data_IF_745723109703
#
_entry.id   IF_745723109703
#
_cell.length_a   1.000
_cell.length_b   1.000
_cell.length_c   1.000
_cell.angle_alpha   90.00
_cell.angle_beta   90.00
_cell.angle_gamma   90.00
#
_symmetry.space_group_name_H-M   'P 1'
#
loop_
_entity.id
_entity.type
_entity.pdbx_description
1 polymer ?
#
# COMPACT_ATOMS: atom_id res chain seq x y z
N UNK A 1 4.63 -3.68 21.02
CA UNK A 1 5.24 -4.36 20.41
C UNK A 1 4.09 -6.04 20.23
N UNK A 2 3.72 -6.19 18.59
CA UNK A 2 2.58 -6.59 18.69
C UNK A 2 2.87 -8.49 18.65
N UNK A 3 2.07 -9.27 19.29
CA UNK A 3 2.40 -10.72 19.56
C UNK A 3 2.61 -11.34 18.60
N UNK A 4 3.84 -12.18 17.89
CA UNK A 4 3.94 -12.87 16.53
C UNK A 4 2.72 -13.88 16.28
N UNK A 5 1.65 -13.29 15.39
CA UNK A 5 1.08 -14.04 14.92
C UNK A 5 0.27 -13.09 14.01
N UNK A 6 -0.73 -14.39 13.20
CA UNK A 6 -1.84 -12.87 11.95
C UNK A 6 -3.04 -12.35 12.93
N UNK A 7 -3.13 -10.95 12.15
CA UNK A 7 -3.82 -10.19 12.51
C UNK A 7 -4.91 -9.88 11.45
N UNK A 8 -6.14 -9.93 12.27
CA UNK A 8 -6.99 -9.63 11.17
C UNK A 8 -7.29 -8.01 11.10
N UNK A 9 -7.10 -7.27 9.84
CA UNK A 9 -6.99 -5.94 9.03
C UNK A 9 -7.82 -5.32 8.96
N UNK A 10 -8.92 -6.43 7.51
CA UNK A 10 -9.66 -6.03 6.95
C UNK A 10 -11.01 -7.03 6.40
N UNK A 11 -11.84 -7.10 6.12
CA UNK A 11 -13.11 -7.61 5.52
C UNK A 11 -12.52 -7.47 3.97
N UNK A 12 -13.03 -8.62 2.79
CA UNK A 12 -12.63 -8.46 1.31
C UNK A 12 -13.47 -7.26 0.83
N UNK A 13 -14.46 -7.42 1.19
CA UNK A 13 -15.42 -5.67 1.28
C UNK A 13 -15.54 -4.60 1.39
N UNK A 14 -13.56 -4.66 2.33
CA UNK A 14 -13.95 -2.94 2.74
C UNK A 14 -12.19 -2.29 1.54
N UNK A 15 -12.04 -3.17 0.60
CA UNK A 15 -11.01 -2.93 -0.50
C UNK A 15 -11.52 -3.42 -1.87
N UNK A 16 -12.68 -2.35 -2.70
CA UNK A 16 -12.62 -2.76 -4.13
C UNK A 16 -12.00 -3.36 -4.87
N UNK A 17 -11.87 -4.13 -5.69
CA UNK A 17 -10.56 -4.14 -6.75
C UNK A 17 -10.24 -3.11 -7.37
N UNK A 18 -9.00 -3.19 -7.46
CA UNK A 18 -8.01 -1.97 -8.03
C UNK A 18 -8.32 -0.65 -7.37
N UNK A 19 -8.28 -0.96 -5.81
CA UNK A 19 -8.26 0.11 -4.73
C UNK A 19 -7.18 -0.61 -3.41
N UNK A 20 -6.93 1.12 -3.48
CA UNK A 20 -5.67 0.87 -1.86
C UNK A 20 -6.68 1.46 -0.69
N UNK A 21 -6.28 0.80 0.76
CA UNK A 21 -6.89 1.56 1.56
C UNK A 21 -5.84 1.50 2.30
N UNK A 22 -5.62 2.44 3.73
CA UNK A 22 -5.00 2.78 4.90
C UNK A 22 -5.32 2.19 5.77
N UNK A 23 -4.72 1.73 6.66
CA UNK A 23 -5.01 0.64 7.83
C UNK A 23 -3.63 0.87 9.02
N UNK A 24 -4.03 0.84 9.73
CA UNK A 24 -3.13 0.08 11.13
C UNK A 24 -3.12 -1.00 11.64
N UNK A 25 -1.94 -1.05 11.67
CA UNK A 25 -1.64 -2.56 12.32
C UNK A 25 -0.37 -2.22 14.09
N UNK A 26 -1.08 -1.85 14.67
CA UNK A 26 -0.43 -1.53 16.23
C UNK A 26 0.44 -0.28 15.85
N UNK A 27 1.35 0.11 15.59
CA UNK A 27 2.24 1.64 15.52
C UNK A 27 2.59 1.33 14.08
N UNK A 28 2.17 0.09 12.60
CA UNK A 28 2.55 -0.09 11.83
C UNK A 28 1.53 0.89 10.98
N UNK A 29 1.58 2.06 9.87
CA UNK A 29 0.73 2.25 8.72
C UNK A 29 0.52 1.54 8.17
N UNK A 30 -0.29 1.13 7.40
CA UNK A 30 0.17 -0.42 5.94
C UNK A 30 -0.75 0.10 5.19
N UNK A 31 -0.36 0.33 3.60
CA UNK A 31 -0.87 0.37 2.73
C UNK A 31 -2.16 -1.08 2.45
N UNK A 32 -3.27 -1.30 2.05
CA UNK A 32 -3.74 -2.43 1.28
C UNK A 32 -3.98 -2.59 0.35
N UNK A 33 -3.67 -3.07 -0.64
CA UNK A 33 -3.81 -3.05 -2.20
C UNK A 33 -4.72 -4.21 -3.11
N UNK A 34 -5.96 -4.26 -3.39
CA UNK A 34 -7.01 -4.91 -3.93
C UNK A 34 -6.49 -4.86 -6.11
N UNK A 35 -5.41 -6.03 -6.06
CA UNK A 35 -4.70 -5.85 -7.66
C UNK A 35 -6.25 -6.22 -8.14
N UNK A 36 -6.48 -6.25 -10.12
CA UNK A 36 -7.31 -6.84 -10.71
C UNK A 36 -6.67 -8.23 -10.81
N UNK A 37 -8.00 -9.42 -10.50
CA UNK A 37 -7.67 -10.66 -10.82
C UNK A 37 -7.50 -11.10 -8.89
N UNK A 38 -8.07 -10.44 -7.93
CA UNK A 38 -8.45 -10.49 -6.96
C UNK A 38 -7.18 -11.04 -5.94
N UNK A 39 -5.94 -10.65 -5.87
CA UNK A 39 -4.84 -10.69 -5.53
C UNK A 39 -4.52 -9.37 -4.54
N UNK A 40 -4.17 -9.77 -3.46
CA UNK A 40 -4.08 -8.67 -2.25
C UNK A 40 -2.47 -8.33 -2.29
N UNK A 41 -2.20 -7.04 -1.83
CA UNK A 41 -0.88 -6.88 -1.50
C UNK A 41 -1.02 -5.96 -0.45
N UNK A 42 0.40 -5.82 0.57
CA UNK A 42 0.50 -4.89 1.63
C UNK A 42 2.19 -4.19 1.58
N UNK A 43 2.20 -3.12 1.97
CA UNK A 43 3.29 -2.27 1.93
C UNK A 43 3.36 -1.53 3.18
N UNK A 44 3.98 -0.58 3.75
CA UNK A 44 4.65 0.63 4.17
C UNK A 44 3.12 1.36 3.93
N UNK A 45 2.74 2.29 4.46
CA UNK A 45 1.78 3.05 3.72
C UNK A 45 2.68 4.69 3.80
N UNK A 46 3.59 4.87 4.00
CA UNK A 46 4.41 6.13 4.28
C UNK A 46 5.52 5.74 3.15
N UNK A 47 5.43 6.44 2.70
CA UNK A 47 6.28 7.01 1.21
C UNK A 47 7.84 6.92 1.19
N UNK A 48 8.77 6.35 0.85
CA UNK A 48 10.28 6.54 1.29
C UNK A 48 10.73 7.62 0.64
N UNK A 49 10.74 8.29 0.32
CA UNK A 49 10.90 9.65 -0.04
C UNK A 49 10.46 10.81 0.91
N UNK A 50 9.26 10.94 1.51
CA UNK A 50 8.35 12.39 2.21
C UNK A 50 7.46 11.47 2.92
N UNK A 51 6.92 12.26 3.70
CA UNK A 51 5.62 11.74 4.04
C UNK A 51 4.45 11.63 3.79
N UNK A 52 3.94 11.42 2.85
CA UNK A 52 2.97 11.06 2.03
C UNK A 52 2.32 9.60 2.41
N UNK A 53 1.18 9.56 2.00
CA UNK A 53 0.19 8.16 2.22
C UNK A 53 0.15 7.87 0.71
N UNK A 54 0.86 6.69 0.81
CA UNK A 54 0.43 5.90 -0.54
C UNK A 54 -0.89 4.97 -1.13
N UNK A 55 -1.72 5.05 0.42
CA UNK A 55 -3.27 5.08 0.31
C UNK A 55 -3.92 5.81 -0.10
N UNK A 56 -3.44 7.44 -0.53
CA UNK A 56 -3.93 8.21 -0.96
C UNK A 56 -3.20 8.64 -2.28
N UNK A 57 -2.78 7.37 -2.95
CA UNK A 57 -2.12 7.38 -4.17
C UNK A 57 -3.17 6.93 -5.78
N UNK A 58 -2.56 6.72 -6.51
CA UNK A 58 -3.06 5.71 -7.20
C UNK A 58 -2.78 4.20 -8.03
N UNK A 59 -2.86 3.36 -7.97
CA UNK A 59 -3.10 1.79 -8.08
C UNK A 59 -3.41 1.57 -9.38
N UNK A 60 -2.14 0.93 -10.08
CA UNK A 60 -2.25 1.01 -11.75
C UNK A 60 -1.26 -0.31 -11.68
N UNK A 61 -1.43 -1.18 -12.86
CA UNK A 61 -1.09 -1.94 -13.21
C UNK A 61 0.34 -2.64 -12.03
N UNK A 62 -0.04 -2.79 -10.96
CA UNK A 62 0.32 -3.59 -9.56
C UNK A 62 1.67 -2.35 -9.36
N UNK A 63 1.49 -0.67 -9.37
CA UNK A 63 2.28 0.19 -8.93
C UNK A 63 1.57 0.63 -8.52
N UNK A 64 1.80 1.32 -7.19
CA UNK A 64 1.59 2.88 -6.54
C UNK A 64 2.05 3.67 -6.47
N UNK A 65 1.54 4.91 -7.45
CA UNK A 65 1.94 5.85 -7.65
C UNK A 65 1.43 6.86 -6.47
N UNK A 66 2.98 7.40 -5.57
CA UNK A 66 2.77 8.29 -4.85
C UNK A 66 1.90 9.67 -4.76
N UNK A 67 1.15 10.02 -4.02
CA UNK A 67 0.15 11.17 -4.51
C UNK A 67 0.87 12.91 -4.61
N UNK A 68 1.86 12.91 -4.72
CA UNK A 68 3.04 14.02 -3.64
C UNK A 68 4.02 14.52 -4.86
N UNK A 69 4.44 13.47 -5.18
CA UNK A 69 5.49 13.79 -6.46
C UNK A 69 6.02 12.62 -7.45
N UNK A 70 4.65 11.58 -7.20
CA UNK A 70 4.72 10.98 -8.42
C UNK A 70 5.38 9.70 -8.50
N UNK A 71 6.56 9.55 -7.35
CA UNK A 71 7.29 7.92 -7.27
C UNK A 71 6.52 7.23 -7.21
N UNK A 72 6.80 6.18 -7.93
CA UNK A 72 6.13 4.42 -8.07
C UNK A 72 6.77 3.62 -7.43
N UNK A 73 6.21 2.69 -7.08
CA UNK A 73 6.47 1.53 -6.36
C UNK A 73 6.04 0.55 -6.46
N UNK A 74 6.24 -0.92 -7.43
CA UNK A 74 5.96 -1.97 -7.60
C UNK A 74 5.20 -3.02 -6.67
N UNK A 75 3.88 -2.77 -6.17
CA UNK A 75 3.76 -3.38 -4.59
C UNK A 75 3.67 -4.76 -4.34
N UNK A 76 4.38 -5.79 -5.16
CA UNK A 76 4.49 -6.92 -5.01
C UNK A 76 5.99 -7.58 -5.01
N UNK A 77 6.75 -6.43 -4.95
CA UNK A 77 8.25 -6.31 -4.26
C UNK A 77 8.98 -5.09 -3.48
N UNK A 78 8.08 -3.80 -3.31
CA UNK A 78 8.28 -2.69 -2.91
C UNK A 78 9.08 -1.95 -3.63
N UNK A 79 9.90 -2.47 -4.40
CA UNK A 79 11.07 -1.73 -5.54
C UNK A 79 10.12 -0.68 -6.31
N UNK A 80 11.24 0.94 -5.63
CA UNK A 80 11.34 2.17 -6.44
C UNK A 80 11.06 1.60 -7.70
N UNK A 81 10.54 2.66 -8.72
CA UNK A 81 10.32 2.48 -10.24
C UNK A 81 10.94 3.52 -10.96
N UNK A 82 10.98 4.93 -10.47
CA UNK A 82 10.74 5.91 -10.56
C UNK A 82 11.59 6.85 -9.31
N UNK A 83 13.01 7.46 -9.74
CA UNK A 83 12.75 8.65 -9.00
C UNK A 83 11.40 10.04 -8.41
N UNK A 84 11.07 10.09 -7.13
CA UNK A 84 12.32 10.59 -6.16
C UNK A 84 12.33 9.18 -4.84
N UNK A 85 11.54 8.36 -5.28
CA UNK A 85 11.33 7.78 -4.41
C UNK A 85 12.74 6.85 -3.23
#
# INVERSE_FOLDING_TARGET
>A
MAEPGWVRVAAKSDVAEGQVIGLHVGDREIALYHLPGGEYRATDNVCTHEYAQLSDGWLEDGCIECPLHAARFDVRTGKALCAPA
#
